data_IF_116874344056
#
_entry.id   IF_116874344056
#
_cell.length_a   1.000
_cell.length_b   1.000
_cell.length_c   1.000
_cell.angle_alpha   90.00
_cell.angle_beta   90.00
_cell.angle_gamma   90.00
#
_symmetry.space_group_name_H-M   'P 1'
#
loop_
_entity.id
_entity.type
_entity.pdbx_description
1 polymer ?
#
# COMPACT_ATOMS: atom_id res chain seq x y z
N UNK A 1 35.87 13.96 -6.54
CA UNK A 1 34.99 15.56 -6.16
C UNK A 1 33.34 14.43 -6.02
N UNK A 2 33.29 14.37 -4.44
CA UNK A 2 31.94 12.98 -4.00
C UNK A 2 31.49 14.10 -3.09
N UNK A 3 32.04 14.48 -1.61
CA UNK A 3 31.41 15.17 -0.71
C UNK A 3 30.46 16.57 -1.10
N UNK A 4 30.47 17.28 -1.98
CA UNK A 4 29.59 18.25 -2.36
C UNK A 4 28.16 17.26 -2.59
N UNK A 5 28.01 16.27 -3.83
CA UNK A 5 27.42 15.50 -4.32
C UNK A 5 26.33 14.75 -2.80
N UNK A 6 26.94 14.20 -2.21
CA UNK A 6 26.66 13.81 -1.02
C UNK A 6 26.36 14.43 0.19
N UNK A 7 26.71 15.99 0.37
CA UNK A 7 26.15 16.98 1.09
C UNK A 7 24.28 17.37 0.48
N UNK A 8 24.20 17.75 -0.91
CA UNK A 8 23.39 17.62 -1.47
C UNK A 8 22.19 16.63 -1.21
N UNK A 9 22.21 15.58 -1.51
CA UNK A 9 22.03 14.12 -1.12
C UNK A 9 21.04 14.14 0.37
N UNK A 10 22.21 14.72 1.33
CA UNK A 10 21.94 14.84 2.34
C UNK A 10 20.71 15.88 2.68
N UNK A 11 20.72 17.34 2.13
CA UNK A 11 20.22 18.42 2.29
C UNK A 11 18.57 18.18 1.63
N UNK A 12 18.64 16.77 0.65
CA UNK A 12 17.26 16.76 -0.03
C UNK A 12 16.48 15.62 0.46
N UNK A 13 17.35 14.95 1.99
CA UNK A 13 16.23 13.72 2.31
C UNK A 13 17.42 13.70 3.67
N UNK A 14 16.62 14.87 4.53
CA UNK A 14 17.05 14.90 5.99
C UNK A 14 16.59 13.55 6.79
N UNK A 15 17.48 12.77 7.74
CA UNK A 15 16.94 11.61 8.56
C UNK A 15 17.56 10.19 7.73
N UNK A 16 17.97 10.54 6.48
CA UNK A 16 18.38 9.26 5.79
C UNK A 16 20.22 9.10 5.83
N UNK A 17 21.21 10.15 6.31
CA UNK A 17 22.44 10.28 6.03
C UNK A 17 23.49 8.57 6.27
N UNK A 18 22.67 7.82 7.18
CA UNK A 18 23.32 6.11 7.13
C UNK A 18 23.01 5.81 5.51
N UNK A 19 21.75 5.85 5.64
CA UNK A 19 21.57 4.53 4.40
C UNK A 19 21.77 5.12 3.10
N UNK A 20 22.10 6.31 2.80
CA UNK A 20 22.38 7.17 1.88
C UNK A 20 23.93 7.01 1.83
N UNK A 21 24.28 6.94 2.62
CA UNK A 21 26.41 6.63 2.66
C UNK A 21 26.25 5.24 1.93
N UNK A 22 25.51 4.16 2.99
CA UNK A 22 25.61 2.99 2.41
C UNK A 22 25.45 2.50 1.24
N UNK A 23 24.38 3.09 0.60
CA UNK A 23 23.92 3.03 -0.79
C UNK A 23 24.64 3.50 -1.45
N UNK A 24 25.61 4.89 -1.42
CA UNK A 24 26.66 5.27 -2.41
C UNK A 24 27.71 5.13 -2.46
N UNK A 25 28.33 4.76 -0.76
CA UNK A 25 29.57 3.92 -1.25
C UNK A 25 29.31 2.81 -1.51
N UNK A 26 28.51 1.50 -1.76
CA UNK A 26 28.12 0.80 -2.39
C UNK A 26 28.23 1.18 -4.24
N UNK A 27 27.23 1.80 -4.19
CA UNK A 27 27.48 2.58 -6.00
C UNK A 27 28.55 3.09 -6.49
N UNK A 28 29.46 3.76 -5.49
CA UNK A 28 30.47 4.50 -5.77
C UNK A 28 31.40 3.41 -6.11
N UNK A 29 31.34 2.40 -5.71
CA UNK A 29 32.58 1.75 -6.00
C UNK A 29 32.95 0.81 -7.55
N UNK A 30 33.71 1.08 -8.30
CA UNK A 30 33.98 1.05 -9.84
C UNK A 30 34.25 -0.17 -9.81
N UNK A 31 34.77 -1.12 -8.81
CA UNK A 31 35.44 -2.44 -9.29
C UNK A 31 35.01 -3.72 -8.80
N UNK A 32 34.87 -4.47 -9.30
CA UNK A 32 34.31 -6.06 -9.05
C UNK A 32 32.68 -6.26 -8.69
N UNK A 33 32.45 -7.51 -9.14
CA UNK A 33 30.74 -7.56 -8.66
C UNK A 33 30.20 -7.06 -7.38
N UNK A 34 29.39 -6.43 -7.40
CA UNK A 34 28.93 -5.80 -6.32
C UNK A 34 27.69 -6.66 -6.37
N UNK A 35 27.17 -7.61 -5.13
CA UNK A 35 26.39 -8.52 -4.72
C UNK A 35 25.26 -8.22 -5.02
N UNK A 36 24.22 -8.29 -5.35
CA UNK A 36 22.85 -7.94 -5.55
C UNK A 36 22.14 -7.01 -4.26
N UNK A 37 21.58 -6.08 -4.50
CA UNK A 37 21.25 -4.78 -3.58
C UNK A 37 19.84 -5.29 -2.95
N UNK A 38 19.83 -5.53 -1.72
CA UNK A 38 18.00 -5.20 -1.38
C UNK A 38 17.58 -4.35 -0.20
N UNK A 39 17.16 -3.53 -0.40
CA UNK A 39 16.51 -2.58 0.50
C UNK A 39 15.18 -3.01 1.06
N UNK A 40 15.35 -3.40 2.20
CA UNK A 40 13.86 -3.25 2.95
C UNK A 40 13.41 -2.89 3.81
N UNK A 41 11.52 -1.93 4.42
CA UNK A 41 11.04 -1.13 5.11
C UNK A 41 9.89 -0.88 4.47
N UNK A 42 8.96 -0.15 5.02
CA UNK A 42 7.81 0.37 5.27
C UNK A 42 7.76 0.92 3.65
N UNK A 43 6.67 1.10 3.15
CA UNK A 43 6.23 1.93 2.00
C UNK A 43 6.11 3.62 2.44
N UNK A 44 6.39 4.32 1.66
CA UNK A 44 6.80 5.55 2.09
C UNK A 44 8.27 6.07 3.02
N UNK A 45 9.42 5.17 3.19
CA UNK A 45 10.69 5.23 3.85
C UNK A 45 11.22 6.50 2.95
N UNK A 46 10.79 6.42 1.22
CA UNK A 46 11.75 7.20 0.51
C UNK A 46 13.29 6.06 0.17
N UNK A 47 12.82 4.78 0.11
CA UNK A 47 14.15 4.17 -0.66
C UNK A 47 14.24 3.96 -2.41
N UNK A 48 12.88 4.35 -2.85
CA UNK A 48 13.10 4.52 -3.89
C UNK A 48 13.70 5.62 -4.80
N UNK A 49 13.25 6.93 -4.02
CA UNK A 49 14.11 8.34 -4.04
C UNK A 49 15.21 8.58 -3.80
N UNK A 50 15.92 7.69 -2.54
CA UNK A 50 17.33 7.67 -2.42
C UNK A 50 18.12 6.70 -3.58
N UNK A 51 17.61 5.68 -3.61
CA UNK A 51 18.44 5.03 -5.08
C UNK A 51 18.36 5.75 -6.55
N UNK A 52 17.44 6.65 -6.73
CA UNK A 52 17.02 7.16 -7.69
C UNK A 52 18.15 8.47 -8.09
N UNK A 53 17.99 8.82 -6.64
CA UNK A 53 19.24 10.19 -6.52
C UNK A 53 20.58 9.98 -6.14
N UNK A 54 21.13 8.62 -5.88
CA UNK A 54 22.37 8.42 -5.72
C UNK A 54 22.89 8.23 -7.14
N UNK A 55 21.98 7.48 -7.75
CA UNK A 55 22.73 7.11 -8.87
C UNK A 55 22.73 8.10 -10.06
N UNK A 56 21.70 9.15 -9.72
CA UNK A 56 21.53 10.60 -10.70
C UNK A 56 23.10 11.20 -10.41
N UNK A 57 23.15 11.61 -9.05
CA UNK A 57 24.61 12.11 -8.81
C UNK A 57 25.79 11.36 -9.10
N UNK A 58 25.97 10.03 -9.35
CA UNK A 58 27.21 9.22 -9.69
C UNK A 58 27.17 8.97 -11.17
N UNK A 59 26.05 9.99 -11.67
CA UNK A 59 25.85 9.85 -13.47
C UNK A 59 25.69 8.87 -13.64
N UNK A 60 25.15 7.47 -13.14
CA UNK A 60 25.09 6.08 -13.80
C UNK A 60 23.53 5.35 -14.30
N UNK A 61 23.82 5.02 -15.35
CA UNK A 61 22.33 4.39 -16.58
C UNK A 61 22.08 3.56 -15.20
N UNK A 62 20.39 3.75 -14.74
CA UNK A 62 19.67 3.12 -13.89
C UNK A 62 18.43 2.72 -14.85
N UNK A 63 17.55 1.44 -14.43
CA UNK A 63 16.72 0.93 -15.19
C UNK A 63 15.62 0.51 -14.16
N UNK A 64 14.55 1.34 -13.78
CA UNK A 64 13.24 0.81 -12.94
C UNK A 64 12.35 0.26 -13.77
N UNK A 65 11.98 -0.89 -12.48
CA UNK A 65 11.11 -1.72 -13.04
C UNK A 65 10.21 -1.84 -11.65
N UNK A 66 8.54 -1.58 -12.25
CA UNK A 66 7.84 -1.86 -11.10
C UNK A 66 7.30 -3.50 -11.58
N UNK A 67 7.41 -4.05 -9.93
CA UNK A 67 6.75 -5.51 -10.04
C UNK A 67 5.37 -5.68 -9.66
N UNK A 68 5.15 -4.68 -9.20
CA UNK A 68 3.54 -4.66 -8.84
C UNK A 68 2.74 -4.79 -10.18
N UNK A 69 3.29 -3.89 -11.19
CA UNK A 69 2.40 -3.39 -12.49
C UNK A 69 2.91 -4.58 -13.71
N UNK A 70 3.52 -5.49 -13.46
CA UNK A 70 3.91 -7.01 -14.18
C UNK A 70 2.92 -7.86 -13.47
N UNK A 71 1.73 -8.74 -14.00
CA UNK A 71 1.00 -9.64 -13.72
C UNK A 71 1.59 -10.89 -14.10
N UNK A 72 2.41 -10.63 -14.69
CA UNK A 72 2.92 -12.42 -15.15
C UNK A 72 4.10 -12.50 -15.60
N UNK A 73 5.15 -13.43 -15.31
CA UNK A 73 6.55 -13.53 -16.06
C UNK A 73 6.85 -13.32 -17.10
N UNK A 74 6.01 -13.61 -18.50
CA UNK A 74 6.15 -12.57 -19.58
C UNK A 74 6.08 -11.53 -19.11
N UNK A 75 5.53 -10.94 -18.65
CA UNK A 75 5.27 -9.37 -18.45
C UNK A 75 6.62 -8.77 -17.77
N UNK A 76 6.47 -9.04 -16.86
CA UNK A 76 8.49 -9.06 -16.45
C UNK A 76 9.58 -9.24 -17.21
N UNK A 77 9.60 -10.19 -17.70
CA UNK A 77 10.88 -10.34 -18.86
C UNK A 77 11.03 -9.16 -19.53
N UNK A 78 9.58 -9.49 -20.65
CA UNK A 78 9.69 -8.00 -21.61
C UNK A 78 9.66 -7.03 -21.34
N UNK A 79 9.40 -6.33 -20.14
CA UNK A 79 9.48 -5.27 -19.22
C UNK A 79 10.98 -4.52 -19.22
N UNK A 80 11.45 -6.01 -18.60
CA UNK A 80 13.14 -5.84 -18.45
C UNK A 80 13.83 -5.69 -19.65
N UNK A 81 13.59 -6.31 -21.06
CA UNK A 81 14.10 -6.58 -22.02
C UNK A 81 13.94 -4.99 -22.48
N UNK A 82 13.04 -4.47 -22.48
CA UNK A 82 12.45 -3.71 -23.24
C UNK A 82 13.27 -2.21 -22.37
N UNK A 83 13.16 -2.01 -21.30
CA UNK A 83 13.66 -0.95 -20.66
C UNK A 83 15.80 -1.36 -20.99
N UNK A 84 16.05 -2.08 -20.65
CA UNK A 84 17.43 -2.20 -20.80
C UNK A 84 17.32 -1.94 -22.88
N UNK A 85 16.64 -2.67 -23.56
CA UNK A 85 17.45 -2.29 -24.71
C UNK A 85 16.68 -0.47 -25.26
N UNK A 86 16.52 0.62 -24.43
CA UNK A 86 15.73 1.39 -24.45
C UNK A 86 14.23 1.30 -25.17
N UNK A 87 13.76 0.22 -25.43
CA UNK A 87 13.00 0.60 -26.48
C UNK A 87 11.27 0.63 -25.88
N UNK A 88 10.75 1.54 -26.62
CA UNK A 88 9.29 2.02 -26.17
C UNK A 88 7.96 1.34 -26.82
N UNK A 89 7.21 0.34 -26.27
CA UNK A 89 6.13 0.17 -27.16
C UNK A 89 5.23 1.13 -27.57
N UNK A 90 4.87 1.61 -28.92
CA UNK A 90 4.89 3.37 -29.43
C UNK A 90 3.64 2.66 -30.74
N UNK A 91 3.08 3.05 -30.95
CA UNK A 91 2.40 2.91 -32.05
C UNK A 91 2.82 2.63 -33.17
N UNK A 92 4.11 3.49 -33.55
CA UNK A 92 5.14 3.06 -34.51
C UNK A 92 5.46 1.85 -34.86
N UNK A 93 5.64 1.02 -33.65
CA UNK A 93 5.98 -0.23 -33.52
C UNK A 93 5.01 -1.45 -33.55
N UNK A 94 3.75 -0.62 -33.88
CA UNK A 94 2.55 -1.71 -33.19
C UNK A 94 2.76 -2.47 -32.08
N UNK A 95 3.04 -1.15 -30.93
CA UNK A 95 3.00 -2.28 -29.36
C UNK A 95 3.55 -2.88 -29.01
N UNK A 96 4.58 -3.63 -30.10
CA UNK A 96 5.05 -5.07 -30.09
C UNK A 96 6.67 -4.57 -28.84
N UNK A 97 6.78 -5.74 -28.01
CA UNK A 97 7.82 -5.76 -27.14
C UNK A 97 8.83 -5.93 -28.03
N UNK A 98 9.88 -5.78 -27.74
CA UNK A 98 11.32 -5.18 -28.63
C UNK A 98 11.73 -7.47 -29.10
N UNK A 99 11.35 -8.03 -27.87
CA UNK A 99 11.56 -9.14 -27.86
C UNK A 99 10.87 -10.07 -26.94
N UNK A 100 9.84 -11.19 -27.61
CA UNK A 100 8.58 -11.94 -26.81
C UNK A 100 9.31 -12.95 -26.47
N UNK A 101 9.44 -13.11 -25.30
CA UNK A 101 9.90 -14.00 -23.57
C UNK A 101 8.84 -14.86 -23.30
N UNK A 102 8.58 -15.97 -23.66
CA UNK A 102 7.79 -17.13 -22.49
C UNK A 102 8.28 -17.61 -21.42
N UNK A 103 9.31 -18.22 -22.03
CA UNK A 103 10.60 -18.92 -20.65
C UNK A 103 11.70 -18.36 -20.37
N UNK A 104 12.34 -18.37 -19.26
CA UNK A 104 13.70 -18.09 -18.89
C UNK A 104 14.47 -17.94 -19.21
N UNK A 105 14.90 -19.00 -19.74
CA UNK A 105 15.94 -19.70 -21.21
C UNK A 105 15.99 -18.21 -22.22
N UNK A 106 14.73 -18.28 -23.09
CA UNK A 106 14.64 -17.24 -24.24
C UNK A 106 15.10 -15.91 -23.00
N UNK A 107 14.50 -15.67 -22.38
CA UNK A 107 15.05 -14.24 -21.14
C UNK A 107 16.53 -14.25 -20.90
N UNK A 108 17.42 -15.23 -20.79
CA UNK A 108 18.74 -14.93 -20.76
C UNK A 108 19.66 -15.35 -21.99
N UNK A 109 19.13 -15.79 -22.87
CA UNK A 109 19.61 -15.58 -24.10
C UNK A 109 19.56 -13.73 -25.05
N UNK A 110 18.37 -13.53 -24.64
CA UNK A 110 17.97 -11.94 -25.56
C UNK A 110 18.60 -11.21 -24.65
N UNK A 111 18.87 -11.15 -23.23
CA UNK A 111 19.70 -10.78 -22.48
C UNK A 111 20.91 -10.63 -22.56
N UNK A 112 21.58 -11.87 -23.36
CA UNK A 112 23.06 -11.58 -23.62
C UNK A 112 23.54 -10.60 -25.06
N UNK A 113 22.02 -10.95 -25.96
CA UNK A 113 22.20 -10.27 -27.31
C UNK A 113 22.58 -8.31 -26.45
N UNK A 114 22.03 -8.22 -25.61
CA UNK A 114 22.20 -6.65 -25.36
C UNK A 114 23.46 -6.30 -24.89
N UNK A 115 23.98 -5.51 -25.35
CA UNK A 115 25.25 -5.06 -25.56
C UNK A 115 25.44 -3.78 -24.48
N UNK A 116 26.09 -4.05 -23.37
CA UNK A 116 25.89 -3.18 -22.31
C UNK A 116 27.59 -3.10 -22.11
N UNK A 117 27.42 -1.51 -22.88
CA UNK A 117 28.81 -0.96 -22.88
C UNK A 117 29.31 -0.25 -21.18
N UNK A 118 28.57 -0.43 -20.80
CA UNK A 118 28.35 0.32 -19.20
C UNK A 118 27.71 -0.29 -18.19
N UNK A 119 28.36 -0.01 -16.73
CA UNK A 119 27.74 -0.77 -15.77
C UNK A 119 26.03 0.06 -15.27
N UNK A 120 25.09 -1.19 -15.46
CA UNK A 120 23.54 -0.43 -15.58
C UNK A 120 23.37 -1.06 -14.58
N UNK A 121 22.31 -0.29 -13.72
CA UNK A 121 21.73 -0.53 -12.25
C UNK A 121 19.96 -0.91 -12.70
N UNK A 122 19.81 -2.42 -12.75
CA UNK A 122 18.18 -3.03 -12.84
C UNK A 122 17.67 -2.46 -11.79
N UNK A 123 16.57 -2.12 -11.23
CA UNK A 123 16.14 -1.42 -9.49
C UNK A 123 14.75 -2.51 -10.06
N UNK A 124 14.45 -3.56 -9.16
CA UNK A 124 13.55 -3.92 -9.21
C UNK A 124 12.44 -3.24 -8.11
N UNK A 125 11.04 -2.65 -8.33
CA UNK A 125 10.64 -1.98 -7.03
C UNK A 125 9.38 -3.01 -7.00
N UNK A 126 8.94 -3.45 -5.32
CA UNK A 126 8.39 -4.79 -4.58
C UNK A 126 8.82 -5.07 -5.25
N UNK A 127 9.62 -5.88 -5.32
CA UNK A 127 10.15 -6.88 -5.33
C UNK A 127 9.66 -8.45 -4.74
N UNK A 128 8.61 -7.74 -3.15
CA UNK A 128 7.77 -9.20 -3.01
C UNK A 128 6.65 -9.61 -3.29
N UNK A 129 5.94 -8.97 -4.74
CA UNK A 129 5.44 -9.70 -5.59
C UNK A 129 5.78 -10.65 -6.98
N UNK A 130 7.42 -10.31 -7.07
CA UNK A 130 8.41 -11.37 -7.88
C UNK A 130 8.32 -12.41 -7.19
N UNK A 131 8.31 -12.88 -6.10
CA UNK A 131 8.12 -14.14 -5.25
C UNK A 131 6.84 -15.15 -5.95
N UNK A 132 5.54 -13.97 -5.31
CA UNK A 132 3.93 -14.76 -6.33
C UNK A 132 4.35 -14.78 -7.96
N UNK A 133 5.09 -13.98 -7.98
CA UNK A 133 5.02 -14.35 -9.59
C UNK A 133 5.72 -15.05 -10.54
N UNK A 134 6.99 -15.07 -10.06
CA UNK A 134 8.03 -16.07 -10.49
C UNK A 134 9.13 -16.25 -9.34
N UNK A 135 9.44 -17.30 -8.57
CA UNK A 135 10.45 -17.10 -8.11
C UNK A 135 11.49 -17.68 -8.68
N UNK A 136 11.67 -18.40 -9.69
CA UNK A 136 13.25 -19.02 -10.35
C UNK A 136 13.49 -17.39 -10.89
N UNK A 137 12.85 -16.83 -11.39
CA UNK A 137 13.33 -15.52 -12.23
C UNK A 137 13.97 -14.99 -11.07
N UNK A 138 13.61 -14.69 -9.85
CA UNK A 138 13.71 -13.97 -8.59
C UNK A 138 15.22 -14.56 -8.36
N UNK A 139 15.66 -16.24 -8.56
CA UNK A 139 16.84 -16.79 -7.95
C UNK A 139 17.97 -16.23 -9.64
N UNK A 140 17.60 -16.31 -10.20
CA UNK A 140 18.12 -16.00 -12.15
C UNK A 140 19.20 -14.56 -11.73
N UNK A 141 17.71 -13.83 -11.31
CA UNK A 141 18.16 -12.22 -11.09
C UNK A 141 19.13 -11.96 -10.27
N UNK A 142 18.94 -12.60 -9.08
CA UNK A 142 20.09 -12.63 -7.56
C UNK A 142 21.43 -13.33 -8.43
N UNK A 143 21.09 -13.77 -9.26
CA UNK A 143 23.03 -14.77 -9.59
C UNK A 143 22.89 -14.15 -10.88
N UNK A 144 22.94 -12.98 -11.77
CA UNK A 144 22.87 -12.73 -12.82
C UNK A 144 24.44 -12.54 -12.63
N UNK A 145 24.97 -11.99 -11.67
CA UNK A 145 26.82 -11.85 -11.37
C UNK A 145 27.45 -12.97 -11.02
N UNK A 146 26.99 -13.86 -11.40
CA UNK A 146 27.72 -15.16 -11.28
C UNK A 146 28.00 -15.76 -13.15
N UNK A 147 27.15 -14.92 -14.21
CA UNK A 147 27.00 -15.27 -14.97
C UNK A 147 28.47 -14.65 -16.09
N UNK A 148 29.17 -14.89 -16.68
CA UNK A 148 30.23 -13.81 -17.19
C UNK A 148 29.84 -12.47 -17.86
N UNK A 149 28.63 -12.89 -18.65
CA UNK A 149 28.26 -12.02 -19.55
C UNK A 149 27.31 -11.23 -19.11
N UNK A 150 26.89 -10.88 -17.67
CA UNK A 150 26.11 -10.01 -17.32
C UNK A 150 27.09 -9.01 -16.44
N UNK A 151 28.58 -9.12 -16.28
CA UNK A 151 29.24 -8.55 -15.00
C UNK A 151 29.06 -7.00 -14.97
N UNK A 152 28.34 -6.32 -15.81
CA UNK A 152 28.05 -4.96 -16.07
C UNK A 152 26.57 -4.48 -15.57
N UNK A 153 25.37 -5.87 -14.80
CA UNK A 153 24.36 -5.78 -14.53
C UNK A 153 24.10 -5.66 -13.28
N UNK A 154 23.75 -4.79 -12.71
CA UNK A 154 23.91 -4.80 -11.10
C UNK A 154 22.26 -4.63 -10.09
N UNK A 155 21.84 -5.75 -10.19
CA UNK A 155 20.52 -6.06 -9.65
C UNK A 155 20.01 -5.20 -8.15
N UNK A 156 19.19 -4.26 -8.03
CA UNK A 156 18.82 -3.79 -6.91
C UNK A 156 17.45 -4.01 -6.85
N UNK A 157 17.04 -4.70 -5.57
CA UNK A 157 15.66 -5.20 -5.67
C UNK A 157 14.84 -4.25 -3.82
N UNK A 158 13.74 -3.84 -4.44
CA UNK A 158 13.15 -2.70 -2.93
C UNK A 158 12.08 -3.39 -2.66
N UNK A 159 11.71 -3.53 -1.69
CA UNK A 159 10.89 -4.50 -0.77
C UNK A 159 10.11 -3.59 0.12
N UNK A 160 9.31 -4.53 0.49
CA UNK A 160 8.40 -4.31 2.13
C UNK A 160 8.78 -5.12 2.97
N UNK A 161 8.97 -6.42 3.01
CA UNK A 161 9.46 -7.86 3.46
C UNK A 161 10.23 -7.69 3.95
N UNK A 162 11.26 -8.23 5.29
CA UNK A 162 12.38 -8.30 5.60
C UNK A 162 12.81 -9.50 4.76
N UNK A 163 14.07 -9.98 4.31
CA UNK A 163 14.38 -10.91 3.23
C UNK A 163 14.69 -11.89 4.28
N UNK A 164 14.40 -12.28 5.30
CA UNK A 164 14.36 -13.88 5.89
C UNK A 164 12.53 -14.37 5.30
N UNK A 165 11.93 -13.80 5.43
CA UNK A 165 10.32 -13.85 5.17
C UNK A 165 10.35 -13.76 3.72
N UNK A 166 11.18 -13.82 2.79
CA UNK A 166 11.46 -13.67 1.52
C UNK A 166 12.09 -15.22 1.25
N UNK A 167 12.81 -15.13 1.57
CA UNK A 167 14.17 -16.70 1.97
C UNK A 167 13.13 -17.63 2.08
N UNK A 168 12.43 -17.85 2.86
CA UNK A 168 11.42 -18.41 3.46
C UNK A 168 10.49 -19.18 2.74
N UNK A 169 10.12 -18.20 1.32
CA UNK A 169 9.23 -18.63 0.55
C UNK A 169 9.94 -19.16 -0.46
N UNK A 170 11.24 -19.11 -0.84
CA UNK A 170 12.02 -19.27 -1.82
C UNK A 170 13.09 -20.93 -1.18
N UNK A 171 12.13 -21.61 0.32
CA UNK A 171 12.80 -22.37 0.78
C UNK A 171 12.91 -23.48 -0.34
N UNK A 172 12.36 -23.60 -1.28
CA UNK A 172 12.00 -24.89 -2.30
C UNK A 172 12.74 -25.19 -2.95
N UNK A 173 13.84 -24.12 -3.00
CA UNK A 173 15.30 -23.31 -3.80
C UNK A 173 16.37 -23.76 -2.76
N UNK A 174 17.31 -25.04 -3.15
CA UNK A 174 17.91 -24.98 -2.53
C UNK A 174 19.73 -23.69 -2.89
N UNK A 175 19.92 -23.20 -1.69
CA UNK A 175 21.38 -22.53 -2.71
C UNK A 175 21.03 -20.87 -2.98
N UNK A 176 19.91 -20.11 -2.21
CA UNK A 176 19.71 -19.07 -2.82
C UNK A 176 20.65 -17.89 -2.43
N UNK A 177 21.52 -17.15 -2.95
CA UNK A 177 22.30 -16.41 -2.99
C UNK A 177 21.82 -15.19 -1.93
N UNK A 178 22.55 -14.63 -0.85
CA UNK A 178 22.01 -13.44 0.31
C UNK A 178 22.66 -12.62 -0.63
N UNK A 179 21.96 -11.83 -0.94
CA UNK A 179 22.32 -9.98 -1.48
C UNK A 179 22.78 -9.86 -0.05
N UNK A 180 23.49 -8.49 -0.33
CA UNK A 180 23.48 -6.83 0.66
C UNK A 180 22.38 -6.26 1.08
N UNK A 181 22.29 -6.43 2.46
CA UNK A 181 20.60 -6.08 2.87
C UNK A 181 21.05 -4.91 3.70
N UNK A 182 20.59 -3.61 3.01
CA UNK A 182 20.04 -2.66 3.41
C UNK A 182 18.72 -2.46 4.24
N UNK A 183 18.43 -1.98 5.40
CA UNK A 183 17.16 -1.71 6.10
C UNK A 183 16.95 -0.25 6.00
N UNK A 184 15.89 0.11 5.71
CA UNK A 184 15.16 1.20 5.87
C UNK A 184 13.74 1.61 7.23
N UNK A 185 14.10 2.17 8.23
CA UNK A 185 13.63 2.13 9.32
C UNK A 185 12.57 3.16 9.12
N UNK A 186 11.40 3.01 10.00
CA UNK A 186 10.31 4.00 9.89
C UNK A 186 10.72 5.67 10.21
N UNK A 187 10.43 6.52 10.08
CA UNK A 187 10.21 8.03 10.48
C UNK A 187 9.87 8.29 11.99
N UNK A 188 10.84 8.48 12.61
CA UNK A 188 10.25 8.58 13.97
C UNK A 188 8.86 10.40 13.68
N UNK A 189 8.63 10.32 14.72
CA UNK A 189 7.82 11.63 15.09
C UNK A 189 8.53 12.98 14.66
N UNK A 190 9.73 12.84 15.17
CA UNK A 190 10.20 14.04 14.88
C UNK A 190 10.76 14.35 13.74
N UNK A 191 11.42 12.96 13.10
CA UNK A 191 11.60 13.29 11.52
C UNK A 191 10.75 13.28 10.71
N UNK A 192 9.58 12.89 10.70
CA UNK A 192 8.17 13.31 10.44
C UNK A 192 8.14 14.81 10.65
N UNK A 193 8.44 15.58 11.40
CA UNK A 193 7.92 16.75 11.34
C UNK A 193 8.87 17.59 11.06
N UNK A 194 10.02 17.32 10.51
CA UNK A 194 11.11 18.01 10.00
C UNK A 194 10.80 17.89 8.53
N UNK A 195 10.73 16.63 8.04
CA UNK A 195 10.33 16.48 6.73
C UNK A 195 9.04 17.31 6.44
N UNK A 196 7.91 16.82 6.98
CA UNK A 196 6.79 17.75 6.61
C UNK A 196 7.21 19.15 6.56
N UNK A 197 7.47 19.74 7.58
CA UNK A 197 7.99 20.85 7.40
C UNK A 197 8.70 21.45 6.27
N UNK A 198 9.82 20.98 5.74
CA UNK A 198 10.39 21.64 4.63
C UNK A 198 9.46 21.45 3.12
N UNK A 199 8.31 20.04 3.34
CA UNK A 199 7.59 19.37 1.87
C UNK A 199 6.73 20.59 1.89
N UNK A 200 6.17 20.87 2.75
CA UNK A 200 4.89 21.58 2.79
C UNK A 200 4.97 22.86 2.02
N UNK A 201 4.57 22.88 0.74
CA UNK A 201 4.87 24.19 -0.26
C UNK A 201 3.68 25.16 0.30
N UNK A 202 4.09 26.71 0.76
CA UNK A 202 3.22 27.75 1.40
C UNK A 202 4.12 28.91 0.88
N UNK A 203 2.78 29.90 0.71
CA UNK A 203 3.49 31.37 0.43
C UNK A 203 4.11 31.84 2.00
N UNK A 204 4.95 32.77 1.37
CA UNK A 204 6.16 33.30 2.77
C UNK A 204 5.33 33.82 3.63
N UNK A 205 4.33 34.30 3.70
CA UNK A 205 3.35 35.10 4.66
C UNK A 205 3.21 34.02 6.11
N UNK A 206 3.20 33.08 5.84
CA UNK A 206 2.19 31.75 6.75
C UNK A 206 4.09 30.80 6.64
N UNK A 207 4.92 31.12 6.79
CA UNK A 207 5.78 29.86 7.29
C UNK A 207 6.17 29.77 8.86
N UNK A 208 5.87 30.93 9.52
CA UNK A 208 5.99 30.57 10.56
C UNK A 208 4.78 29.64 11.64
N UNK A 209 3.40 29.83 10.38
CA UNK A 209 2.30 29.00 11.06
C UNK A 209 2.81 27.39 10.89
N UNK A 210 3.51 27.35 9.86
CA UNK A 210 3.95 25.51 9.71
C UNK A 210 4.15 24.86 10.59
N UNK A 211 5.22 25.19 11.64
CA UNK A 211 5.65 23.98 12.40
C UNK A 211 4.81 24.15 13.03
N UNK A 212 4.04 24.91 14.24
CA UNK A 212 3.35 24.15 15.02
C UNK A 212 1.96 23.73 14.37
N UNK A 213 1.15 24.11 13.31
CA UNK A 213 0.21 23.08 13.00
C UNK A 213 1.32 22.05 12.35
N UNK A 214 1.88 21.35 12.13
CA UNK A 214 2.15 19.85 11.13
C UNK A 214 2.40 19.35 12.94
N UNK A 215 3.01 19.89 13.73
CA UNK A 215 3.39 19.10 15.66
C UNK A 215 1.72 18.80 15.45
N UNK A 216 0.72 19.78 15.90
CA UNK A 216 -0.40 19.43 16.12
C UNK A 216 -1.08 18.27 15.37
N UNK A 217 -0.91 18.62 13.81
CA UNK A 217 -1.38 17.34 13.06
C UNK A 217 -0.84 15.84 13.41
N UNK A 218 0.29 15.95 13.72
CA UNK A 218 1.24 14.73 13.80
C UNK A 218 0.85 14.18 15.03
N UNK A 219 0.80 14.86 16.10
CA UNK A 219 -0.08 14.52 17.92
C UNK A 219 -1.05 13.89 17.68
N UNK A 220 -2.25 13.78 16.57
CA UNK A 220 -3.22 13.16 16.20
C UNK A 220 -3.18 11.99 15.71
N UNK A 221 -2.63 12.83 14.08
CA UNK A 221 -2.66 11.47 12.83
C UNK A 221 -1.43 10.71 12.97
N UNK A 222 -0.50 10.90 13.67
CA UNK A 222 0.63 9.78 13.51
C UNK A 222 0.51 8.64 13.86
N UNK A 223 -0.33 7.92 14.99
CA UNK A 223 -0.67 6.49 15.31
C UNK A 223 -1.71 6.12 14.01
N UNK A 224 -2.35 6.96 13.31
CA UNK A 224 -3.09 6.50 12.56
C UNK A 224 -2.75 6.32 11.23
N UNK A 225 -1.93 7.31 10.66
CA UNK A 225 -1.55 7.26 9.67
C UNK A 225 0.21 6.77 9.43
N UNK A 226 0.26 5.82 9.17
CA UNK A 226 2.27 5.03 8.82
C UNK A 226 2.80 5.24 7.77
N UNK A 227 1.69 5.75 6.77
CA UNK A 227 2.93 6.62 5.32
C UNK A 227 3.08 7.68 5.33
N UNK A 228 4.33 8.62 5.69
CA UNK A 228 4.34 9.81 5.35
C UNK A 228 3.84 10.39 3.67
N UNK A 229 3.49 9.98 2.76
CA UNK A 229 2.66 9.63 1.36
C UNK A 229 1.71 10.61 1.84
N UNK A 230 0.70 9.90 2.42
CA UNK A 230 -0.35 10.35 2.74
C UNK A 230 -0.69 11.34 3.47
N UNK A 231 0.00 11.38 4.64
CA UNK A 231 0.01 12.42 5.94
C UNK A 231 0.82 13.64 5.23
N UNK A 232 1.29 13.56 4.20
CA UNK A 232 1.47 15.29 3.30
C UNK A 232 0.71 15.53 2.78
N UNK A 233 -0.25 14.19 2.11
CA UNK A 233 -1.88 14.86 1.41
C UNK A 233 -2.39 15.66 2.25
N UNK A 234 -2.46 14.76 3.36
CA UNK A 234 -3.66 15.23 4.61
C UNK A 234 -3.34 17.01 5.18
N UNK A 235 -2.06 16.92 5.43
CA UNK A 235 -1.49 17.97 5.52
C UNK A 235 -1.58 19.11 4.66
N UNK A 236 -1.59 19.06 3.28
CA UNK A 236 -1.68 20.10 2.01
C UNK A 236 -3.31 19.99 2.21
N UNK A 237 -4.18 19.36 2.67
CA UNK A 237 -5.38 19.69 2.47
C UNK A 237 -6.23 20.49 3.57
N UNK A 238 -5.63 19.86 4.92
CA UNK A 238 -5.61 20.34 6.21
C UNK A 238 -5.64 22.20 6.63
N UNK A 239 -4.19 22.31 5.51
CA UNK A 239 -3.66 23.84 5.63
C UNK A 239 -4.37 24.04 5.09
N UNK A 240 -5.03 24.28 4.00
CA UNK A 240 -5.76 25.00 3.28
C UNK A 240 -7.30 25.44 4.25
N UNK A 241 -7.44 24.74 4.85
CA UNK A 241 -8.91 24.84 5.94
C UNK A 241 -8.27 25.89 6.77
N UNK A 242 -7.15 25.44 7.17
CA UNK A 242 -6.53 25.84 8.41
C UNK A 242 -5.75 27.43 7.89
N UNK A 243 -5.64 27.97 7.02
CA UNK A 243 -5.43 29.08 6.66
C UNK A 243 -7.08 30.07 5.97
N UNK A 244 -7.85 29.46 5.76
CA UNK A 244 -8.97 29.92 5.60
C UNK A 244 -9.30 31.07 6.20
N UNK A 245 -9.31 31.22 7.95
CA UNK A 245 -9.77 32.01 8.86
C UNK A 245 -9.12 33.44 8.24
N UNK A 246 -8.09 33.29 8.17
CA UNK A 246 -6.77 34.48 8.01
C UNK A 246 -6.98 35.37 6.87
N UNK A 247 -7.29 34.69 6.23
CA UNK A 247 -7.57 34.89 4.57
C UNK A 247 -9.09 35.60 4.47
N UNK A 248 -10.00 35.14 5.15
CA UNK A 248 -11.43 36.03 5.20
C UNK A 248 -11.81 36.91 6.32
N UNK A 249 -10.21 37.63 6.74
CA UNK A 249 -10.26 38.95 7.93
C UNK A 249 -11.48 38.22 8.86
N UNK A 250 -12.23 37.22 9.36
CA UNK A 250 -13.73 37.33 9.74
C UNK A 250 -13.56 37.40 11.35
N UNK A 251 -11.96 37.50 11.96
CA UNK A 251 -11.49 37.47 13.26
C UNK A 251 -10.34 38.81 13.00
N UNK A 252 -10.13 39.61 14.18
CA UNK A 252 -9.54 39.86 14.84
C UNK A 252 -7.97 38.79 15.39
N UNK A 253 -8.05 37.62 14.32
CA UNK A 253 -7.36 36.55 14.93
C UNK A 253 -5.91 36.97 14.09
N UNK A 254 -5.33 37.35 15.39
CA UNK A 254 -4.01 37.93 15.20
C UNK A 254 -2.97 36.44 15.22
N UNK A 255 -1.77 36.61 14.55
CA UNK A 255 -1.01 35.54 14.57
C UNK A 255 -0.48 34.74 15.42
N UNK A 256 -1.10 35.33 16.87
CA UNK A 256 -1.04 33.89 18.07
C UNK A 256 -1.97 33.66 18.04
N UNK A 257 -3.59 33.72 17.76
CA UNK A 257 -4.23 32.77 18.72
C UNK A 257 -4.69 31.18 17.86
N UNK A 258 -3.37 30.71 17.85
CA UNK A 258 -3.26 29.25 17.27
C UNK A 258 -4.14 28.41 17.79
N UNK A 259 -4.72 28.52 18.96
CA UNK A 259 -5.74 27.94 19.73
C UNK A 259 -6.93 27.82 18.72
N UNK A 260 -7.33 28.85 18.42
CA UNK A 260 -8.74 29.13 17.74
C UNK A 260 -8.42 28.52 16.30
N UNK A 261 -7.26 28.85 15.60
CA UNK A 261 -7.68 28.05 14.85
C UNK A 261 -7.12 26.52 14.68
N UNK A 262 -6.70 25.77 15.70
CA UNK A 262 -7.13 24.77 16.01
C UNK A 262 -8.44 23.98 16.15
N UNK A 263 -9.36 24.52 16.95
CA UNK A 263 -10.56 24.75 16.99
C UNK A 263 -11.18 24.15 16.15
N UNK A 264 -10.88 25.51 14.07
CA UNK A 264 -11.08 25.33 13.36
C UNK A 264 -11.13 23.72 12.39
N UNK A 265 -10.09 23.57 12.83
CA UNK A 265 -9.38 22.32 12.04
C UNK A 265 -9.61 20.88 12.53
N UNK A 266 -10.23 20.30 14.02
CA UNK A 266 -10.13 19.81 15.16
C UNK A 266 -11.57 18.86 14.37
N UNK A 267 -12.90 19.37 13.71
CA UNK A 267 -13.76 18.89 13.37
C UNK A 267 -13.36 18.00 12.22
N UNK A 268 -12.71 18.54 11.37
CA UNK A 268 -12.05 17.67 9.81
C UNK A 268 -11.10 16.43 10.28
N UNK A 269 -9.94 16.62 11.13
CA UNK A 269 -9.58 15.70 11.82
C UNK A 269 -10.33 14.76 12.35
N UNK A 270 -11.17 14.87 13.05
CA UNK A 270 -12.12 13.92 14.10
C UNK A 270 -12.66 13.18 12.93
N UNK A 271 -13.28 13.86 11.69
CA UNK A 271 -13.76 13.30 10.58
C UNK A 271 -12.51 12.45 9.87
N UNK A 272 -11.45 12.47 9.38
CA UNK A 272 -10.67 11.79 8.66
C UNK A 272 -9.77 10.42 9.48
N UNK A 273 -9.71 10.79 11.01
CA UNK A 273 -9.94 9.97 12.01
C UNK A 273 -11.07 8.99 11.73
N UNK A 274 -12.07 9.47 11.89
CA UNK A 274 -13.22 8.38 12.07
C UNK A 274 -13.06 7.80 10.36
N UNK A 275 -13.67 8.10 9.10
CA UNK A 275 -12.98 7.82 7.91
C UNK A 275 -11.77 6.90 7.77
N UNK A 276 -11.24 6.71 8.36
CA UNK A 276 -9.72 5.92 8.17
C UNK A 276 -9.75 4.76 9.13
N UNK A 277 -10.11 4.74 10.35
CA UNK A 277 -11.07 3.63 11.25
C UNK A 277 -12.32 3.14 10.45
N UNK A 278 -12.87 3.60 9.81
CA UNK A 278 -13.93 3.45 8.82
C UNK A 278 -13.29 2.32 7.69
N UNK A 279 -12.40 2.80 7.11
CA UNK A 279 -11.89 1.98 5.70
C UNK A 279 -10.58 0.55 6.53
N UNK A 280 -10.13 1.24 7.41
CA UNK A 280 -9.76 0.19 8.19
C UNK A 280 -11.01 -1.29 9.33
N UNK A 281 -12.52 -0.37 9.26
CA UNK A 281 -13.37 -1.56 9.55
C UNK A 281 -14.33 -2.20 8.85
N UNK A 282 -14.30 -1.12 7.30
CA UNK A 282 -14.43 -2.51 6.57
C UNK A 282 -13.41 -3.36 6.06
N UNK A 283 -12.32 -3.35 6.87
CA UNK A 283 -11.11 -4.18 6.57
C UNK A 283 -11.12 -5.42 7.93
N UNK A 284 -11.84 -4.45 8.96
CA UNK A 284 -11.64 -4.96 10.25
C UNK A 284 -13.19 -5.43 11.23
N UNK A 285 -14.43 -5.00 11.07
CA UNK A 285 -15.40 -5.03 11.00
C UNK A 285 -15.69 -6.65 10.00
N UNK A 286 -15.03 -7.48 9.20
CA UNK A 286 -15.07 -8.90 9.99
C UNK A 286 -14.94 -9.64 11.03
N UNK A 287 -14.37 -8.48 11.73
CA UNK A 287 -14.45 -9.25 13.51
C UNK A 287 -14.64 -7.86 14.14
N UNK A 288 -16.33 -7.98 14.54
CA UNK A 288 -16.79 -7.60 15.72
C UNK A 288 -17.38 -5.97 16.13
N UNK A 289 -18.37 -5.90 15.41
CA UNK A 289 -19.28 -4.98 16.72
C UNK A 289 -19.17 -3.53 17.15
N UNK A 290 -19.73 -2.66 16.82
CA UNK A 290 -21.05 -1.29 17.29
C UNK A 290 -19.72 0.08 17.50
N UNK A 291 -20.97 0.77 17.09
CA UNK A 291 -21.20 1.90 16.84
C UNK A 291 -21.02 3.37 16.83
N UNK A 292 -21.06 3.83 15.58
CA UNK A 292 -21.81 5.55 16.05
C UNK A 292 -21.67 6.26 14.78
N UNK A 293 -23.24 6.79 14.14
CA UNK A 293 -23.26 7.57 13.11
C UNK A 293 -23.28 6.86 12.15
N UNK A 294 -24.83 6.58 11.95
CA UNK A 294 -26.10 6.25 11.19
C UNK A 294 -26.17 6.90 10.16
N UNK A 295 -25.36 7.47 9.43
CA UNK A 295 -26.18 8.48 8.25
C UNK A 295 -25.23 8.90 6.92
N UNK A 296 -24.05 7.58 7.06
CA UNK A 296 -23.61 6.98 5.87
C UNK A 296 -24.02 6.05 5.15
N UNK A 297 -24.88 4.79 5.50
CA UNK A 297 -25.17 3.96 4.79
C UNK A 297 -26.62 3.83 4.52
N UNK A 298 -27.03 5.13 4.82
CA UNK A 298 -28.29 5.11 4.27
C UNK A 298 -28.74 5.96 2.58
N UNK A 299 -27.29 5.57 1.56
CA UNK A 299 -27.81 5.51 0.20
C UNK A 299 -29.03 4.09 0.29
N UNK A 300 -30.28 4.66 -0.17
CA UNK A 300 -31.38 4.02 -0.24
C UNK A 300 -30.50 3.17 -1.41
N UNK A 301 -30.12 2.33 -1.53
CA UNK A 301 -30.16 1.04 -2.80
C UNK A 301 -31.66 0.70 -3.42
N UNK A 302 -31.07 1.20 -4.70
CA UNK A 302 -32.49 1.39 -5.38
C UNK A 302 -32.75 -0.44 -5.58
N UNK A 303 -32.77 -0.61 -4.69
CA UNK A 303 -33.37 -2.37 -5.52
C UNK A 303 -34.52 -2.88 -5.15
N UNK A 304 -35.10 -3.56 -6.21
CA UNK A 304 -36.34 -3.51 -6.07
C UNK A 304 -37.28 -4.16 -4.94
N UNK A 305 -38.22 -4.40 -4.45
CA UNK A 305 -38.89 -4.44 -2.93
C UNK A 305 -38.99 -6.04 -3.11
N UNK A 306 -38.89 -6.40 -4.58
CA UNK A 306 -38.29 -8.48 -3.90
C UNK A 306 -37.13 -8.58 -3.79
N UNK A 307 -36.05 -7.56 -4.05
CA UNK A 307 -34.07 -7.85 -3.58
C UNK A 307 -34.10 -7.48 -2.59
N UNK A 308 -34.88 -6.24 -2.05
CA UNK A 308 -35.04 -6.24 -0.08
C UNK A 308 -35.24 -7.10 0.45
N UNK A 309 -36.73 -7.65 0.44
CA UNK A 309 -36.88 -9.15 0.83
C UNK A 309 -36.29 -10.11 0.61
N UNK A 310 -35.21 -10.38 -0.55
CA UNK A 310 -34.17 -11.39 -0.48
C UNK A 310 -33.25 -11.01 -0.28
N UNK A 311 -32.72 -9.99 0.31
CA UNK A 311 -31.75 -9.53 1.14
C UNK A 311 -32.06 -9.94 2.59
N UNK A 312 -33.35 -9.26 2.90
CA UNK A 312 -33.71 -9.53 4.59
C UNK A 312 -33.80 -10.94 4.46
N UNK A 313 -34.48 -11.66 3.59
CA UNK A 313 -34.69 -13.48 4.28
C UNK A 313 -32.93 -14.29 3.83
N UNK A 314 -32.31 -13.35 3.43
CA UNK A 314 -30.54 -14.66 3.41
C UNK A 314 -30.17 -13.85 4.71
N UNK A 315 -30.48 -12.71 5.20
CA UNK A 315 -29.80 -12.20 6.38
C UNK A 315 -30.46 -13.05 7.88
N UNK A 316 -31.63 -13.17 7.73
CA UNK A 316 -32.80 -13.87 8.64
C UNK A 316 -32.25 -15.59 8.24
N UNK A 317 -31.95 -15.78 7.09
CA UNK A 317 -31.35 -17.15 7.02
C UNK A 317 -29.59 -17.61 7.89
N UNK A 318 -29.08 -16.49 6.97
CA UNK A 318 -27.66 -16.19 8.06
C UNK A 318 -27.64 -16.52 9.47
N UNK A 319 -28.03 -15.34 10.23
CA UNK A 319 -28.41 -15.31 11.38
C UNK A 319 -29.22 -15.86 12.36
N UNK A 320 -30.18 -16.46 12.18
CA UNK A 320 -31.02 -17.51 12.48
C UNK A 320 -30.79 -18.80 11.98
N UNK A 321 -30.70 -19.47 13.04
CA UNK A 321 -30.18 -21.58 13.11
C UNK A 321 -31.50 -21.87 12.36
N UNK A 322 -31.44 -22.85 11.89
CA UNK A 322 -32.51 -23.83 11.08
C UNK A 322 -33.30 -24.19 11.83
N UNK A 323 -32.90 -24.57 13.01
CA UNK A 323 -33.93 -25.16 14.24
C UNK A 323 -34.89 -24.21 14.68
N UNK A 324 -35.01 -22.54 14.21
CA UNK A 324 -35.66 -21.66 14.98
C UNK A 324 -36.66 -21.67 13.80
N UNK A 325 -36.50 -21.88 12.22
CA UNK A 325 -36.73 -21.28 11.29
C UNK A 325 -38.88 -21.73 11.90
N UNK A 326 -38.99 -22.94 12.01
CA UNK A 326 -40.33 -23.80 12.29
C UNK A 326 -41.07 -22.86 13.09
N UNK A 327 -40.64 -22.08 13.95
CA UNK A 327 -40.90 -21.17 15.19
C UNK A 327 -41.35 -20.16 14.68
N UNK A 328 -40.43 -19.37 13.47
CA UNK A 328 -40.91 -17.66 13.50
C UNK A 328 -41.54 -17.71 12.36
N UNK A 329 -41.54 -18.75 11.09
CA UNK A 329 -42.09 -18.78 9.64
C UNK A 329 -43.56 -19.73 9.82
N UNK A 330 -43.65 -20.31 10.62
CA UNK A 330 -44.92 -21.08 10.77
C UNK A 330 -46.00 -20.49 11.26
N UNK A 331 -47.27 -19.97 10.39
CA UNK A 331 -48.01 -18.94 11.05
C UNK A 331 -49.33 -20.42 11.35
N UNK A 332 -48.86 -21.44 11.28
CA UNK A 332 -50.46 -22.69 11.56
C UNK A 332 -49.95 -23.03 12.71
N UNK A 333 -50.68 -22.81 14.15
CA UNK A 333 -50.15 -24.13 14.99
C UNK A 333 -50.74 -24.99 15.12
N UNK A 334 -50.25 -26.39 14.48
CA UNK A 334 -50.81 -27.19 14.24
C UNK A 334 -50.66 -27.76 15.87
N UNK A 335 -51.64 -27.88 16.16
CA UNK A 335 -51.92 -28.06 18.13
C UNK A 335 -51.74 -29.92 18.27
N UNK A 336 -50.12 -30.19 17.98
CA UNK A 336 -49.47 -31.05 18.12
C UNK A 336 -48.35 -30.87 19.07
N UNK A 337 -48.58 -30.89 20.73
CA UNK A 337 -47.77 -30.44 22.17
C UNK A 337 -46.64 -31.60 21.87
N UNK A 338 -45.21 -30.28 21.14
CA UNK A 338 -44.01 -30.55 21.39
C UNK A 338 -43.39 -30.19 22.51
N UNK A 339 -42.72 -31.01 23.07
CA UNK A 339 -41.72 -30.39 24.25
C UNK A 339 -40.86 -29.23 24.11
N UNK A 340 -41.58 -28.41 25.13
CA UNK A 340 -40.40 -27.23 25.17
C UNK A 340 -39.13 -27.30 25.84
N UNK A 341 -38.12 -27.34 24.67
CA UNK A 341 -37.10 -26.87 25.39
C UNK A 341 -36.34 -25.68 25.39
N UNK A 342 -35.41 -25.72 26.86
CA UNK A 342 -34.88 -24.67 27.54
C UNK A 342 -34.51 -23.74 26.78
N UNK A 343 -34.37 -22.24 26.93
CA UNK A 343 -33.59 -21.38 25.79
C UNK A 343 -32.11 -21.43 26.61
N UNK A 344 -31.16 -21.94 25.39
CA UNK A 344 -29.69 -21.20 25.96
C UNK A 344 -29.51 -19.70 25.26
N UNK A 345 -28.92 -19.32 25.98
CA UNK A 345 -28.42 -17.84 26.34
C UNK A 345 -27.14 -18.15 25.60
N UNK A 346 -27.03 -17.40 24.11
CA UNK A 346 -26.24 -17.28 23.02
C UNK A 346 -25.89 -16.01 22.68
N UNK A 347 -24.54 -15.91 22.60
CA UNK A 347 -23.61 -14.75 22.68
C UNK A 347 -24.02 -13.62 21.20
N UNK A 348 -24.66 -12.38 20.69
CA UNK A 348 -24.60 -11.79 19.71
C UNK A 348 -23.49 -11.40 18.70
N UNK A 349 -22.70 -12.38 19.05
CA UNK A 349 -21.33 -12.10 18.13
C UNK A 349 -21.69 -13.64 16.79
N UNK A 350 -22.18 -13.24 15.70
CA UNK A 350 -22.68 -14.63 15.00
C UNK A 350 -22.02 -14.56 13.81
N UNK A 351 -20.93 -14.93 13.24
CA UNK A 351 -20.12 -14.94 11.96
C UNK A 351 -21.33 -15.56 11.06
N UNK A 352 -21.35 -15.30 9.70
CA UNK A 352 -22.41 -15.91 8.90
C UNK A 352 -22.69 -17.02 9.10
N UNK A 353 -23.71 -18.07 9.12
CA UNK A 353 -23.79 -19.78 8.51
C UNK A 353 -24.19 -19.88 7.46
N UNK A 354 -23.58 -20.76 6.82
CA UNK A 354 -23.85 -20.50 5.80
C UNK A 354 -25.68 -21.86 5.94
N UNK A 355 -26.14 -21.03 5.41
CA UNK A 355 -27.47 -21.59 4.96
C UNK A 355 -28.23 -22.50 3.15
N UNK A 356 -28.69 -23.21 3.33
CA UNK A 356 -29.05 -23.90 1.55
C UNK A 356 -29.94 -23.25 1.08
N UNK A 357 -30.13 -23.08 -0.30
CA UNK A 357 -30.95 -22.26 -0.85
C UNK A 357 -32.58 -22.43 -0.89
N UNK A 358 -32.67 -23.61 -0.59
CA UNK A 358 -34.11 -24.37 -0.21
C UNK A 358 -34.58 -23.96 0.63
N UNK A 359 -33.59 -23.80 1.87
CA UNK A 359 -34.03 -23.22 3.09
C UNK A 359 -34.24 -21.48 2.79
N UNK A 360 -33.51 -21.08 1.75
CA UNK A 360 -33.89 -19.54 1.88
C UNK A 360 -34.94 -19.12 0.73
N UNK A 361 -35.44 -20.44 -0.15
CA UNK A 361 -36.43 -19.96 -0.68
C UNK A 361 -37.84 -20.06 0.28
N UNK A 362 -37.81 -21.28 1.25
CA UNK A 362 -38.84 -21.20 1.73
C UNK A 362 -39.00 -19.83 3.53
N UNK A 363 -38.30 -19.30 3.37
CA UNK A 363 -38.31 -17.38 3.71
C UNK A 363 -39.37 -17.04 3.32
N UNK A 364 -39.20 -16.89 1.47
CA UNK A 364 -39.53 -16.22 0.94
C UNK A 364 -41.50 -15.94 1.19
N UNK A 365 -42.00 -17.19 1.54
CA UNK A 365 -43.30 -17.35 1.77
C UNK A 365 -43.76 -16.19 3.23
N UNK A 366 -43.34 -14.84 3.26
CA UNK A 366 -43.83 -14.11 3.87
C UNK A 366 -45.31 -13.55 2.85
N UNK A 367 -46.48 -14.12 3.49
CA UNK A 367 -47.66 -13.93 2.87
C UNK A 367 -47.70 -12.18 2.60
N UNK A 368 -48.06 -11.59 1.57
CA UNK A 368 -48.18 -10.18 0.95
C UNK A 368 -48.97 -9.15 1.91
N UNK A 369 -49.03 -9.73 3.35
CA UNK A 369 -50.31 -8.74 4.03
C UNK A 369 -49.45 -7.51 4.60
N UNK A 370 -48.01 -7.43 4.09
CA UNK A 370 -47.28 -6.05 4.61
C UNK A 370 -47.23 -4.92 3.51
N UNK A 371 -48.13 -4.78 2.86
CA UNK A 371 -47.59 -3.82 1.94
C UNK A 371 -48.71 -2.67 2.64
#
# INVERSE_FOLDING_TARGET
MSEQDYEVLQKAFPCRTTQIRDVFVLYKATVLPLLPLYLYGLPSTGKKTVISLCLEALNKRKVEIDCFLCPNERALYESILNRLSNHIPSKANGYQSWKKTERLADFIRHLNEIPCKEPTYLILLHADTLVSICPKALIVLLELEKYSTFRWIHVTLTAYLPWERLKGQLLSFHNVTTPYLIWFPNYQWNECAMILENMLQTDPKYEKLKKPFVRTVLDVLYHAIPYLDQLLTVCQQLFRIYIQPIEEDIHSASFHDASQLYSNILPYLKQRLDGMYCQHQLISDRNENQQSNNHILADEYHLSNTAKLLCIAAYMAAHISSKRDSKIFTKRSTFLKKRRRKNSNYSTQIEDIPFSFERFQSQKIIPAEFY
#
